data_IF_501143416149
#
_entry.id   IF_501143416149
#
_cell.length_a   1.000
_cell.length_b   1.000
_cell.length_c   1.000
_cell.angle_alpha   90.00
_cell.angle_beta   90.00
_cell.angle_gamma   90.00
#
_symmetry.space_group_name_H-M   'P 1'
#
loop_
_entity.id
_entity.type
_entity.pdbx_description
1 polymer ?
#
# COMPACT_ATOMS: atom_id res chain seq x y z
N UNK A 1 -22.80 26.76 1.32
CA UNK A 1 -22.95 28.25 0.57
C UNK A 1 -23.66 27.65 -0.94
N UNK A 2 -23.30 26.25 -1.55
CA UNK A 2 -23.23 25.71 -3.17
C UNK A 2 -22.31 25.87 -3.83
N UNK A 3 -21.21 26.25 -3.12
CA UNK A 3 -19.52 26.71 -3.84
C UNK A 3 -19.21 24.92 -4.18
N UNK A 4 -19.25 24.71 -5.52
CA UNK A 4 -19.02 23.75 -6.07
C UNK A 4 -17.24 23.50 -5.07
N UNK A 5 -17.18 21.89 -4.95
CA UNK A 5 -15.65 21.51 -3.97
C UNK A 5 -15.47 20.33 -4.65
N UNK A 6 -14.26 20.26 -5.04
CA UNK A 6 -14.03 18.39 -4.89
C UNK A 6 -13.39 18.15 -3.41
N UNK A 7 -13.31 16.79 -3.55
CA UNK A 7 -13.24 15.98 -2.72
C UNK A 7 -11.62 16.51 -2.45
N UNK A 8 -11.20 16.87 -2.81
CA UNK A 8 -9.89 17.07 -2.71
C UNK A 8 -9.43 18.70 -1.21
N UNK A 9 -10.35 19.65 -1.87
CA UNK A 9 -11.18 20.62 -1.17
C UNK A 9 -11.40 20.18 0.17
N UNK A 10 -11.81 19.01 0.24
CA UNK A 10 -12.62 18.49 1.91
C UNK A 10 -11.21 17.88 2.53
N UNK A 11 -10.33 17.66 2.15
CA UNK A 11 -8.96 17.03 2.36
C UNK A 11 -8.53 15.00 1.50
N UNK A 12 -9.16 15.04 1.04
CA UNK A 12 -9.21 13.67 0.13
C UNK A 12 -8.50 13.69 -1.28
N UNK A 13 -7.48 14.35 -1.02
CA UNK A 13 -6.19 14.27 -2.15
C UNK A 13 -5.47 13.27 -2.22
N UNK A 14 -5.48 12.15 -1.91
CA UNK A 14 -4.69 10.78 -1.75
C UNK A 14 -5.20 9.64 -2.60
N UNK A 15 -4.61 9.54 -3.89
CA UNK A 15 -5.50 8.58 -4.95
C UNK A 15 -4.22 7.07 -4.94
N UNK A 16 -4.89 6.18 -4.17
CA UNK A 16 -4.47 4.75 -4.00
C UNK A 16 -4.43 3.87 -5.38
N UNK A 17 -3.04 3.64 -6.08
CA UNK A 17 -3.34 2.49 -7.44
C UNK A 17 -3.30 1.24 -5.99
N UNK A 18 -4.04 0.40 -6.61
CA UNK A 18 -4.16 -1.08 -6.16
C UNK A 18 -3.39 -2.17 -6.86
N UNK A 19 -4.10 -3.62 -6.85
CA UNK A 19 -3.25 -4.45 -7.23
C UNK A 19 -3.37 -4.61 -9.13
N UNK A 20 -2.59 -5.18 -9.31
CA UNK A 20 -3.18 -5.19 -11.18
C UNK A 20 -2.31 -3.79 -12.03
N UNK A 21 -1.09 -4.15 -11.31
CA UNK A 21 -0.14 -3.02 -12.12
C UNK A 21 0.60 -3.73 -12.70
N UNK A 22 0.78 -5.14 -12.09
CA UNK A 22 2.23 -6.00 -12.24
C UNK A 22 2.40 -6.35 -13.63
N UNK A 23 3.11 -6.61 -14.49
CA UNK A 23 3.38 -7.70 -15.30
C UNK A 23 3.45 -8.64 -14.86
N UNK A 24 2.60 -9.48 -14.51
CA UNK A 24 1.94 -11.02 -14.39
C UNK A 24 2.67 -11.90 -15.23
N UNK A 25 3.67 -12.68 -14.84
CA UNK A 25 4.42 -13.91 -15.04
C UNK A 25 5.25 -13.53 -15.99
N UNK A 26 6.26 -12.05 -16.18
CA UNK A 26 7.38 -11.51 -16.53
C UNK A 26 8.59 -11.48 -15.69
N UNK A 27 8.31 -12.25 -14.26
CA UNK A 27 9.50 -12.56 -13.65
C UNK A 27 10.37 -13.33 -14.06
N UNK A 28 11.49 -13.29 -13.60
CA UNK A 28 12.55 -14.32 -13.54
C UNK A 28 13.37 -15.07 -12.61
N UNK A 29 13.88 -16.27 -13.11
CA UNK A 29 14.34 -17.15 -11.66
C UNK A 29 12.75 -17.61 -11.18
N UNK A 30 12.97 -17.40 -9.81
CA UNK A 30 11.68 -17.94 -8.65
C UNK A 30 10.86 -16.98 -9.08
N UNK A 31 10.74 -15.94 -9.50
CA UNK A 31 9.91 -15.00 -9.12
C UNK A 31 8.58 -14.55 -9.80
N UNK A 32 7.70 -13.98 -9.88
CA UNK A 32 6.44 -14.17 -11.12
C UNK A 32 6.13 -12.53 -11.15
N UNK A 33 6.60 -11.49 -11.13
CA UNK A 33 6.72 -9.97 -11.25
C UNK A 33 8.31 -9.32 -11.06
N UNK A 34 9.03 -9.83 -10.24
CA UNK A 34 10.36 -9.60 -10.29
C UNK A 34 11.76 -10.18 -11.13
N UNK A 35 12.31 -9.23 -11.95
CA UNK A 35 13.07 -9.40 -12.92
C UNK A 35 14.37 -8.67 -12.28
N UNK A 36 15.84 -9.10 -12.47
CA UNK A 36 17.34 -8.49 -12.57
C UNK A 36 16.53 -7.07 -14.14
N UNK A 37 17.07 -5.98 -13.44
CA UNK A 37 17.65 -5.05 -14.53
C UNK A 37 19.08 -4.59 -13.42
N UNK A 38 19.76 -4.03 -14.76
CA UNK A 38 21.30 -3.39 -13.78
C UNK A 38 21.86 -4.10 -13.23
N UNK A 39 21.38 -5.08 -12.83
CA UNK A 39 22.00 -5.98 -11.10
C UNK A 39 21.18 -5.69 -10.05
N UNK A 40 20.18 -5.45 -10.02
CA UNK A 40 19.39 -5.33 -8.91
C UNK A 40 17.80 -5.97 -9.54
N UNK A 41 17.19 -6.82 -8.47
CA UNK A 41 15.87 -7.29 -8.33
C UNK A 41 14.87 -5.94 -8.45
N UNK A 42 14.26 -5.57 -9.40
CA UNK A 42 12.97 -4.78 -10.02
C UNK A 42 11.56 -5.55 -10.25
N UNK A 43 10.34 -4.73 -9.49
CA UNK A 43 9.12 -5.38 -9.98
C UNK A 43 9.05 -4.75 -11.38
N UNK A 44 8.72 -5.93 -12.12
CA UNK A 44 8.39 -5.36 -13.61
C UNK A 44 6.84 -5.18 -14.18
N UNK A 45 6.88 -3.80 -14.47
CA UNK A 45 5.20 -3.12 -14.39
C UNK A 45 4.36 -3.53 -15.75
N UNK A 46 3.42 -3.74 -15.90
CA UNK A 46 2.46 -3.94 -17.11
C UNK A 46 2.58 -2.88 -17.97
N UNK A 47 3.00 -2.57 -19.05
CA UNK A 47 3.01 -0.79 -19.87
C UNK A 47 2.20 -1.06 -20.73
N UNK A 48 1.41 -2.22 -20.58
CA UNK A 48 0.29 -1.94 -21.49
C UNK A 48 -0.95 -1.20 -20.85
N UNK A 49 -1.23 -1.32 -19.60
CA UNK A 49 -1.99 -0.90 -18.76
C UNK A 49 -1.54 0.45 -18.13
N UNK A 50 0.39 0.13 -17.59
CA UNK A 50 0.55 1.78 -16.91
C UNK A 50 2.06 1.78 -17.65
N UNK A 51 1.90 2.60 -18.57
CA UNK A 51 2.80 2.86 -19.80
C UNK A 51 3.81 3.91 -19.60
N UNK A 52 3.79 4.72 -18.48
CA UNK A 52 4.13 5.51 -17.30
C UNK A 52 3.53 6.08 -15.93
N UNK A 53 4.42 5.15 -14.75
CA UNK A 53 4.12 5.24 -13.72
C UNK A 53 4.33 6.38 -12.88
N UNK A 54 5.96 6.86 -13.85
CA UNK A 54 6.11 8.52 -13.21
C UNK A 54 5.45 9.49 -13.73
N UNK A 55 5.08 9.48 -14.98
CA UNK A 55 4.39 10.55 -15.57
C UNK A 55 3.12 10.38 -14.61
N UNK A 56 2.56 9.33 -14.65
CA UNK A 56 1.22 9.42 -13.91
C UNK A 56 1.36 10.38 -12.49
N UNK A 57 2.07 9.96 -11.88
CA UNK A 57 2.06 10.64 -10.52
C UNK A 57 2.77 12.06 -10.49
N UNK A 58 3.76 12.31 -11.47
CA UNK A 58 3.75 13.73 -12.02
C UNK A 58 2.73 14.33 -11.93
N UNK A 59 1.60 13.65 -13.08
CA UNK A 59 0.31 14.45 -13.63
C UNK A 59 -0.34 14.51 -11.80
N UNK A 60 -0.60 13.52 -10.94
CA UNK A 60 -1.59 13.72 -9.74
C UNK A 60 -0.68 15.09 -8.97
N UNK A 61 0.77 14.54 -8.91
CA UNK A 61 1.48 16.37 -8.18
C UNK A 61 1.10 17.51 -8.89
N UNK A 62 0.77 17.52 -9.97
CA UNK A 62 0.88 19.01 -10.38
C UNK A 62 -1.36 19.62 -10.51
N UNK A 63 -1.50 18.17 -9.85
CA UNK A 63 -3.17 18.66 -9.23
C UNK A 63 -2.95 18.57 -7.33
N UNK A 64 -2.10 18.79 -7.19
CA UNK A 64 -2.66 18.84 -5.75
C UNK A 64 -2.47 17.53 -5.24
N UNK A 65 -2.60 16.60 -5.61
CA UNK A 65 -2.93 15.85 -5.49
C UNK A 65 -1.61 14.71 -4.72
N UNK A 66 -1.66 13.49 -3.64
CA UNK A 66 -0.70 12.28 -3.58
C UNK A 66 -1.42 10.78 -3.84
N UNK A 67 -0.22 10.50 -4.25
CA UNK A 67 -0.43 9.07 -4.74
C UNK A 67 0.05 7.58 -4.44
N UNK A 68 -0.57 6.42 -3.82
CA UNK A 68 -0.12 5.61 -3.25
C UNK A 68 0.49 4.00 -4.24
N UNK A 69 0.93 3.38 -3.86
CA UNK A 69 1.32 2.21 -4.57
C UNK A 69 0.54 0.79 -3.68
N UNK A 70 0.65 -0.17 -4.39
CA UNK A 70 0.10 -1.30 -3.81
C UNK A 70 1.24 -2.22 -3.93
N UNK A 71 2.03 -2.71 -2.58
CA UNK A 71 2.86 -4.19 -2.99
C UNK A 71 2.53 -5.29 -2.42
N UNK A 72 3.25 -6.19 -2.50
CA UNK A 72 3.09 -7.39 -1.86
C UNK A 72 2.04 -8.29 -2.24
N UNK A 73 1.32 -8.14 -3.60
CA UNK A 73 0.62 -8.17 -4.21
C UNK A 73 -0.22 -9.75 -3.85
N UNK A 74 -1.43 -9.89 -4.34
CA UNK A 74 -2.47 -10.62 -4.61
C UNK A 74 -2.58 -11.59 -5.99
N UNK A 75 -2.86 -11.33 -7.03
CA UNK A 75 -2.75 -11.52 -8.27
C UNK A 75 -1.66 -12.76 -9.06
N UNK A 76 -0.66 -12.01 -8.68
CA UNK A 76 0.57 -12.64 -9.00
C UNK A 76 1.90 -12.84 -8.38
N UNK A 77 1.02 -13.13 -6.43
CA UNK A 77 2.07 -12.80 -5.67
C UNK A 77 3.47 -13.75 -5.53
N UNK A 78 4.58 -13.16 -5.07
CA UNK A 78 5.57 -14.06 -4.93
C UNK A 78 5.69 -15.17 -3.45
N UNK A 79 5.79 -16.16 -3.90
CA UNK A 79 5.90 -17.44 -3.16
C UNK A 79 7.28 -17.73 -2.12
N UNK A 80 8.30 -17.33 -2.85
CA UNK A 80 9.43 -17.65 -2.20
C UNK A 80 10.09 -16.67 -1.34
N UNK A 81 10.61 -16.64 0.40
CA UNK A 81 10.90 -15.40 0.73
C UNK A 81 12.19 -15.01 -0.13
N UNK A 82 11.75 -13.56 0.10
CA UNK A 82 12.80 -12.39 -1.03
C UNK A 82 13.62 -12.61 -0.08
N UNK A 83 14.76 -12.03 -0.83
CA UNK A 83 16.24 -11.32 -0.31
C UNK A 83 16.03 -10.01 -0.40
N UNK A 84 16.82 -9.32 0.91
CA UNK A 84 17.22 -7.94 1.02
C UNK A 84 16.84 -7.17 -0.17
N UNK A 85 17.53 -7.82 -1.19
CA UNK A 85 18.04 -6.96 -3.05
C UNK A 85 16.51 -6.53 -3.60
N UNK A 86 14.93 -7.47 -2.86
CA UNK A 86 14.02 -7.47 -3.79
C UNK A 86 13.17 -6.33 -3.04
N UNK A 87 13.65 -6.60 -1.72
CA UNK A 87 12.65 -5.17 -0.71
C UNK A 87 13.09 -4.04 -1.21
N UNK A 88 14.34 -3.81 -0.97
CA UNK A 88 15.52 -2.73 -1.76
C UNK A 88 15.28 -2.29 -2.92
N UNK A 89 14.81 -3.11 -4.31
CA UNK A 89 14.67 -3.07 -5.74
C UNK A 89 13.25 -2.71 -5.39
N UNK A 90 11.99 -3.00 -4.80
CA UNK A 90 10.82 -2.51 -4.94
C UNK A 90 10.78 -0.81 -4.23
N UNK A 91 11.56 -0.33 -3.03
CA UNK A 91 11.61 0.79 -2.20
C UNK A 91 12.54 1.38 -3.55
N UNK A 92 13.74 1.11 -4.35
CA UNK A 92 13.88 2.19 -5.21
C UNK A 92 13.44 2.21 -6.44
N UNK A 93 11.96 1.26 -6.82
CA UNK A 93 11.15 1.33 -7.63
C UNK A 93 10.13 2.36 -7.35
N UNK A 94 9.30 2.33 -6.10
CA UNK A 94 8.14 3.05 -5.19
C UNK A 94 9.01 4.53 -5.70
N UNK A 95 10.31 4.98 -5.03
CA UNK A 95 10.89 5.78 -5.10
C UNK A 95 11.08 7.13 -6.86
N UNK A 96 11.57 6.23 -7.30
CA UNK A 96 11.94 6.73 -8.53
C UNK A 96 10.65 6.65 -9.54
N UNK A 97 9.61 5.89 -8.92
CA UNK A 97 8.24 5.99 -10.01
C UNK A 97 7.58 7.52 -9.27
N UNK A 98 7.63 7.70 -8.05
CA UNK A 98 7.58 9.06 -7.23
C UNK A 98 6.09 8.65 -6.69
N UNK A 99 6.02 7.69 -6.35
CA UNK A 99 4.85 7.09 -5.40
C UNK A 99 5.24 7.89 -3.71
N UNK A 100 3.44 8.10 -2.83
CA UNK A 100 3.72 9.09 -1.70
C UNK A 100 3.60 7.87 -0.81
N UNK A 101 2.80 6.85 -0.70
CA UNK A 101 2.72 5.88 -0.35
C UNK A 101 3.17 4.55 -0.57
N UNK A 102 2.70 3.74 0.51
CA UNK A 102 2.37 2.20 0.17
C UNK A 102 1.74 1.23 0.64
N UNK A 103 0.79 0.47 -0.22
CA UNK A 103 -0.33 -0.63 0.86
C UNK A 103 -0.02 -1.70 0.86
N UNK A 104 0.93 -2.52 1.85
CA UNK A 104 2.05 -4.08 1.97
C UNK A 104 0.67 -4.94 1.74
N UNK A 105 -0.13 -5.74 1.20
CA UNK A 105 -1.07 -6.96 1.81
C UNK A 105 -0.14 -7.81 2.22
N UNK A 106 -0.99 -8.99 2.65
CA UNK A 106 -0.44 -10.00 3.31
C UNK A 106 -0.35 -11.35 2.20
N UNK A 107 -0.83 -11.24 1.05
CA UNK A 107 -0.75 -12.54 -0.12
C UNK A 107 1.08 -13.12 -0.09
N UNK A 108 1.70 -12.28 -0.76
CA UNK A 108 3.08 -12.16 -1.26
C UNK A 108 3.73 -12.52 0.14
N UNK A 109 5.23 -13.04 -0.54
CA UNK A 109 6.04 -13.59 0.67
C UNK A 109 6.93 -12.56 1.09
N UNK A 110 6.65 -11.07 0.90
CA UNK A 110 7.27 -9.76 1.59
C UNK A 110 7.04 -9.10 2.88
N UNK A 111 6.97 -9.63 3.93
CA UNK A 111 6.08 -9.78 5.32
C UNK A 111 7.17 -9.17 6.42
N UNK A 112 8.25 -8.47 5.74
CA UNK A 112 9.23 -8.32 6.81
C UNK A 112 8.58 -6.41 7.04
N UNK A 113 7.98 -6.03 7.85
CA UNK A 113 7.43 -4.89 7.65
C UNK A 113 8.29 -3.67 8.32
N UNK A 114 9.28 -4.20 9.28
CA UNK A 114 10.17 -3.37 10.07
C UNK A 114 11.47 -3.17 8.63
N UNK A 115 11.86 -3.76 8.31
CA UNK A 115 12.35 -3.96 6.76
C UNK A 115 12.50 -2.82 5.80
N UNK A 116 10.60 -3.14 5.52
CA UNK A 116 9.98 -1.84 4.83
C UNK A 116 10.29 -0.44 5.28
N UNK A 117 9.76 -0.59 6.57
CA UNK A 117 10.51 1.02 7.42
C UNK A 117 11.77 1.17 7.44
N UNK A 118 12.78 0.61 7.28
CA UNK A 118 13.95 0.82 7.59
C UNK A 118 14.71 1.42 6.35
N UNK A 119 14.27 0.51 5.36
CA UNK A 119 14.62 1.08 3.75
C UNK A 119 14.14 1.76 3.24
N UNK A 120 12.91 2.19 3.55
CA UNK A 120 11.72 3.23 3.18
C UNK A 120 12.76 4.75 3.87
N UNK A 121 13.04 4.80 5.18
CA UNK A 121 13.60 5.91 5.75
C UNK A 121 14.84 6.08 5.51
N UNK A 122 15.73 4.91 4.78
CA UNK A 122 16.94 5.37 4.28
C UNK A 122 17.05 6.31 3.13
N UNK A 123 15.87 6.20 2.09
CA UNK A 123 15.59 7.26 1.05
C UNK A 123 15.73 8.37 1.43
N UNK A 124 15.22 8.50 2.67
CA UNK A 124 15.10 10.12 2.54
C UNK A 124 13.67 10.97 2.45
N UNK A 125 12.56 9.93 2.29
CA UNK A 125 11.26 10.39 1.38
C UNK A 125 10.58 10.16 2.72
N UNK A 126 9.70 10.97 3.01
CA UNK A 126 8.36 10.69 3.89
C UNK A 126 7.55 9.21 3.12
N UNK A 127 6.90 8.59 3.44
CA UNK A 127 6.18 7.35 2.62
C UNK A 127 5.06 6.76 3.41
N UNK A 128 4.02 7.10 3.31
CA UNK A 128 3.15 6.72 4.25
C UNK A 128 3.21 5.25 3.86
N UNK A 129 2.68 4.51 4.95
CA UNK A 129 3.02 2.98 4.79
C UNK A 129 1.94 2.29 5.79
N UNK A 130 0.94 1.89 4.62
CA UNK A 130 -0.17 0.85 5.30
C UNK A 130 -0.32 -0.60 5.29
N UNK A 131 -0.05 -1.01 6.45
CA UNK A 131 -0.31 -2.56 6.51
C UNK A 131 -2.00 -3.16 6.08
N UNK A 132 -1.95 -4.18 4.82
CA UNK A 132 -3.07 -4.29 4.93
C UNK A 132 -2.91 -5.77 5.35
N UNK A 133 -2.32 -6.76 6.31
CA UNK A 133 -2.34 -8.10 6.24
C UNK A 133 -3.75 -8.58 7.09
N UNK A 134 -4.79 -7.69 7.13
CA UNK A 134 -6.00 -7.98 7.44
C UNK A 134 -6.40 -8.61 8.87
N UNK A 135 -5.66 -7.19 9.70
CA UNK A 135 -5.70 -8.36 11.20
C UNK A 135 -4.57 -9.05 11.64
N UNK A 136 -3.90 -9.75 11.02
CA UNK A 136 -2.81 -11.01 11.42
C UNK A 136 -1.66 -9.95 11.67
N UNK A 137 -1.27 -9.33 11.57
CA UNK A 137 0.03 -8.55 11.81
C UNK A 137 -0.49 -7.05 12.22
N UNK A 138 -0.25 -6.75 13.90
CA UNK A 138 -1.06 -6.05 14.69
C UNK A 138 -0.07 -5.04 15.86
N UNK A 139 -0.23 -3.91 15.66
CA UNK A 139 0.69 -3.17 16.77
C UNK A 139 0.45 -3.79 17.84
N UNK A 140 1.84 -2.97 18.91
CA UNK A 140 2.22 -3.28 19.98
C UNK A 140 2.50 -1.96 20.42
N UNK A 141 2.53 -1.88 21.88
CA UNK A 141 3.20 -0.61 22.86
C UNK A 141 4.50 -0.58 22.28
N UNK A 142 4.68 0.59 21.71
CA UNK A 142 6.07 0.95 21.29
C UNK A 142 6.58 0.45 20.02
N UNK A 143 5.64 -0.72 19.36
CA UNK A 143 5.88 -0.27 17.67
C UNK A 143 4.97 -0.81 16.65
N UNK A 144 5.10 0.26 16.08
CA UNK A 144 4.42 0.29 15.04
C UNK A 144 5.09 0.81 13.88
N UNK A 145 5.77 -0.04 12.70
CA UNK A 145 6.74 0.59 11.68
C UNK A 145 5.95 0.97 10.43
N UNK A 146 4.56 1.01 10.66
CA UNK A 146 3.48 1.43 9.60
C UNK A 146 2.70 2.75 9.95
N UNK A 147 2.29 3.36 8.99
CA UNK A 147 1.30 4.77 9.56
C UNK A 147 -0.48 4.37 9.98
N UNK A 148 -0.82 3.06 8.80
CA UNK A 148 -2.19 2.82 9.02
C UNK A 148 -2.22 0.93 9.22
N UNK A 149 -2.97 0.49 9.60
CA UNK A 149 -2.90 -1.18 9.16
C UNK A 149 -4.39 -1.27 9.50
N UNK A 150 -4.62 -2.39 8.62
CA UNK A 150 -5.95 -3.07 8.90
C UNK A 150 -6.14 -3.83 9.71
N UNK A 151 -7.42 -3.75 10.35
CA UNK A 151 -8.18 -4.79 11.65
C UNK A 151 -9.16 -5.88 11.28
N UNK A 152 -9.64 -5.84 9.92
CA UNK A 152 -10.54 -6.58 8.98
C UNK A 152 -9.97 -7.32 7.89
N UNK A 153 -10.71 -8.53 7.47
CA UNK A 153 -10.61 -8.61 6.17
C UNK A 153 -11.05 -8.02 4.80
N UNK A 154 -11.53 -8.13 4.36
CA UNK A 154 -11.85 -7.07 2.90
C UNK A 154 -13.55 -6.98 2.92
N UNK A 155 -13.75 -5.59 3.35
CA UNK A 155 -14.71 -4.98 3.15
C UNK A 155 -15.57 -6.04 1.42
N UNK A 156 -16.78 -5.38 1.79
CA UNK A 156 -18.23 -5.72 0.67
C UNK A 156 -18.93 -4.51 1.46
N UNK A 157 -19.57 -4.31 0.09
CA UNK A 157 -21.07 -3.02 0.02
C UNK A 157 -21.90 -3.58 0.58
N UNK A 158 -21.97 -4.18 1.57
CA UNK A 158 -23.18 -4.77 2.36
C UNK A 158 -23.16 -4.47 4.23
N UNK A 159 -24.55 -3.99 4.48
CA UNK A 159 -24.29 -3.49 5.86
C UNK A 159 -23.48 -4.73 7.31
N UNK A 160 -23.83 -5.87 6.71
CA UNK A 160 -22.89 -6.40 7.71
C UNK A 160 -21.39 -6.37 7.77
N UNK A 161 -20.95 -6.77 6.36
CA UNK A 161 -19.83 -6.56 6.41
C UNK A 161 -18.75 -5.40 6.56
N UNK A 162 -19.79 -3.85 6.41
CA UNK A 162 -19.11 -2.56 6.76
C UNK A 162 -19.34 -2.43 8.42
N UNK A 163 -20.34 -2.76 8.91
CA UNK A 163 -20.31 -2.98 10.28
C UNK A 163 -19.54 -3.62 11.35
N UNK A 164 -19.19 -4.70 10.69
CA UNK A 164 -17.77 -6.09 10.93
C UNK A 164 -17.01 -5.35 10.75
N UNK A 165 -16.34 -5.20 10.16
CA UNK A 165 -15.35 -4.40 9.97
C UNK A 165 -15.12 -3.27 10.65
N UNK A 166 -15.64 -2.35 10.95
CA UNK A 166 -16.05 -1.00 11.34
C UNK A 166 -15.32 -1.61 12.95
N UNK A 167 -16.27 -2.70 13.89
CA UNK A 167 -16.20 -3.18 14.83
C UNK A 167 -15.10 -3.65 15.59
N UNK A 168 -14.21 -4.02 14.22
CA UNK A 168 -12.57 -4.75 14.78
C UNK A 168 -11.73 -3.50 14.84
N UNK A 169 -11.70 -2.35 14.78
CA UNK A 169 -11.09 -1.16 15.27
C UNK A 169 -11.39 -1.41 17.07
N UNK A 170 -12.28 -1.39 17.50
CA UNK A 170 -12.66 -0.70 18.48
C UNK A 170 -11.79 -0.99 19.74
N UNK A 171 -11.34 -2.48 19.43
CA UNK A 171 -10.43 -2.68 20.38
C UNK A 171 -9.08 -1.87 20.55
N UNK A 172 -8.71 -1.55 19.36
CA UNK A 172 -6.85 -1.14 19.22
C UNK A 172 -7.30 0.67 19.76
N UNK A 173 -8.27 1.27 19.25
CA UNK A 173 -8.54 2.52 20.11
C UNK A 173 -8.74 2.24 21.62
N UNK A 174 -9.28 1.53 22.31
CA UNK A 174 -9.41 1.60 23.38
C UNK A 174 -8.24 1.01 24.21
N UNK A 175 -7.32 0.66 23.54
CA UNK A 175 -5.96 0.08 24.05
C UNK A 175 -4.63 1.44 24.10
N UNK A 176 -5.72 2.54 23.05
CA UNK A 176 -5.00 3.39 22.79
C UNK A 176 -3.59 2.87 21.86
N UNK A 177 -3.95 2.33 20.79
CA UNK A 177 -2.85 1.73 19.54
C UNK A 177 -3.14 2.28 18.30
N UNK A 178 -4.40 2.63 18.04
CA UNK A 178 -4.99 3.50 17.21
C UNK A 178 -4.92 5.02 17.74
N UNK A 179 -3.89 5.93 16.95
CA UNK A 179 -3.47 6.81 17.59
C UNK A 179 -2.72 8.01 16.45
N UNK A 180 -2.63 8.86 16.64
CA UNK A 180 -1.22 9.63 15.51
C UNK A 180 0.09 9.15 15.39
N UNK A 181 0.37 8.64 13.78
CA UNK A 181 1.46 8.02 13.41
C UNK A 181 1.04 6.58 13.07
N UNK A 182 -0.17 5.85 13.86
CA UNK A 182 -0.24 4.47 14.03
C UNK A 182 -2.02 3.97 13.98
N UNK A 183 -2.64 3.93 12.82
CA UNK A 183 -4.03 4.32 12.96
C UNK A 183 -4.75 2.83 12.35
N UNK A 184 -5.85 2.40 13.36
CA UNK A 184 -6.54 1.47 12.67
C UNK A 184 -7.58 1.04 11.82
N UNK A 185 -7.90 0.76 11.08
CA UNK A 185 -8.51 0.81 9.76
C UNK A 185 -9.53 -0.14 9.30
N UNK A 186 -10.95 0.12 8.87
CA UNK A 186 -11.95 -0.53 8.94
C UNK A 186 -12.04 -1.49 7.35
N UNK A 187 -10.71 -1.15 6.29
CA UNK A 187 -10.74 -1.31 5.10
C UNK A 187 -11.31 -0.01 4.35
N UNK A 188 -11.47 0.13 2.69
CA UNK A 188 -11.87 0.92 1.85
C UNK A 188 -13.57 1.59 2.23
N UNK A 189 -13.97 2.94 1.49
CA UNK A 189 -15.61 3.00 1.93
C UNK A 189 -16.02 2.23 0.63
N UNK A 190 -17.43 1.88 0.93
CA UNK A 190 -18.30 1.32 0.10
C UNK A 190 -19.13 1.89 -0.44
N UNK A 191 -19.36 3.20 0.16
CA UNK A 191 -20.00 4.29 -0.23
C UNK A 191 -20.42 4.53 -1.73
N UNK A 192 -21.89 4.14 -1.75
CA UNK A 192 -22.15 4.42 -4.02
C UNK A 192 -21.98 3.25 -4.36
N UNK A 193 -20.86 2.02 -4.19
CA UNK A 193 -20.90 0.87 -4.34
C UNK A 193 -22.27 0.46 -4.52
N UNK A 194 -22.12 -0.84 -5.53
CA UNK A 194 -23.47 -1.62 -5.90
C UNK A 194 -23.19 -3.20 -5.71
#
# INVERSE_FOLDING_TARGET
>A
DGVPMSLCDLGYCNVGLDDNWQACGSGTGIYRYHAQDGGKWRPVVNLERFPDLAGMNTHAHRLGLSTGWYGNNCICREHWPPGVDVYRGDVEALVEYGFDAIKLDGCGSEYNLDLWQQLINETGRPVTIENCHWGRTVPKEGWCPWHLFRTSGDVRASYGSVVGNLLSTVTWAQRGLSKPGCWAYPDGLEVGCK
#
